data_IF_690512062357
#
_entry.id   IF_690512062357
#
_cell.length_a   1.000
_cell.length_b   1.000
_cell.length_c   1.000
_cell.angle_alpha   90.00
_cell.angle_beta   90.00
_cell.angle_gamma   90.00
#
_symmetry.space_group_name_H-M   'P 1'
#
loop_
_entity.id
_entity.type
_entity.pdbx_description
1 polymer ?
#
# COMPACT_ATOMS: atom_id res chain seq x y z
N UNK A 1 -16.14 19.03 -20.63
CA UNK A 1 -16.41 17.92 -19.65
C UNK A 1 -16.09 16.65 -19.95
N UNK A 2 -16.28 16.18 -21.02
CA UNK A 2 -15.25 14.78 -21.13
C UNK A 2 -13.95 14.85 -21.51
N UNK A 3 -12.97 15.74 -21.54
CA UNK A 3 -11.50 16.73 -21.27
C UNK A 3 -11.36 16.38 -20.17
N UNK A 4 -12.18 17.60 -18.92
CA UNK A 4 -12.27 17.49 -17.90
C UNK A 4 -12.30 16.02 -17.04
N UNK A 5 -12.85 15.34 -16.97
CA UNK A 5 -13.22 14.16 -16.60
C UNK A 5 -12.25 13.25 -17.01
N UNK A 6 -11.22 13.22 -18.17
CA UNK A 6 -10.31 12.44 -18.46
C UNK A 6 -9.06 13.16 -17.65
N UNK A 7 -8.83 14.37 -17.97
CA UNK A 7 -7.85 14.93 -16.81
C UNK A 7 -7.85 14.55 -15.26
N UNK A 8 -9.18 14.02 -14.56
CA UNK A 8 -8.84 14.09 -13.58
C UNK A 8 -8.58 12.69 -13.18
N UNK A 9 -8.90 11.50 -14.17
CA UNK A 9 -8.94 10.17 -13.83
C UNK A 9 -7.55 10.06 -13.94
N UNK A 10 -6.69 10.78 -14.95
CA UNK A 10 -5.21 10.58 -15.65
C UNK A 10 -4.46 10.92 -14.29
N UNK A 11 -5.21 11.80 -13.30
CA UNK A 11 -4.82 12.41 -12.10
C UNK A 11 -4.99 11.46 -11.47
N UNK A 12 -5.48 11.09 -10.65
CA UNK A 12 -5.75 9.76 -10.03
C UNK A 12 -5.08 8.79 -10.22
N UNK A 13 -5.15 8.57 -11.25
CA UNK A 13 -4.10 7.17 -11.63
C UNK A 13 -2.42 7.20 -11.69
N UNK A 14 -2.57 8.65 -11.51
CA UNK A 14 -0.91 9.14 -11.73
C UNK A 14 -0.81 9.15 -9.88
N UNK A 15 -1.70 9.68 -9.00
CA UNK A 15 -1.43 9.89 -7.46
C UNK A 15 -1.27 8.03 -6.75
N UNK A 16 -2.22 7.24 -8.16
CA UNK A 16 -2.49 5.87 -7.21
C UNK A 16 -0.45 5.44 -7.47
N UNK A 17 0.05 5.65 -9.08
CA UNK A 17 1.04 4.86 -9.19
C UNK A 17 1.58 5.61 -8.20
N UNK A 18 1.79 7.16 -7.71
CA UNK A 18 3.21 7.59 -7.32
C UNK A 18 3.43 6.57 -5.51
N UNK A 19 2.29 6.14 -5.16
CA UNK A 19 1.96 5.75 -3.76
C UNK A 19 2.99 4.35 -4.08
N UNK A 20 2.89 3.65 -5.19
CA UNK A 20 3.93 2.25 -5.30
C UNK A 20 5.61 2.86 -5.49
N UNK A 21 5.51 4.31 -5.22
CA UNK A 21 6.87 4.95 -5.90
C UNK A 21 8.05 4.92 -4.80
N UNK A 22 8.10 4.31 -3.83
CA UNK A 22 8.21 4.93 -2.42
C UNK A 22 9.04 2.92 -2.02
N UNK A 23 10.48 2.92 -1.94
CA UNK A 23 11.10 1.56 -1.46
C UNK A 23 10.21 1.22 -0.06
N UNK A 24 9.87 2.08 0.85
CA UNK A 24 9.32 1.48 2.32
C UNK A 24 8.01 1.04 1.64
N UNK A 25 7.30 2.22 1.00
CA UNK A 25 5.90 1.34 0.82
C UNK A 25 5.86 0.21 -0.01
N UNK A 26 6.30 0.11 -0.97
CA UNK A 26 6.84 -0.95 -1.80
C UNK A 26 6.84 -2.36 -0.80
N UNK A 27 7.98 -2.60 -0.06
CA UNK A 27 8.49 -3.60 1.09
C UNK A 27 7.07 -3.36 2.14
N UNK A 28 6.44 -2.86 2.13
CA UNK A 28 5.26 -3.04 3.38
C UNK A 28 4.48 -3.72 2.61
N UNK A 29 3.75 -3.56 1.57
CA UNK A 29 3.10 -3.90 0.97
C UNK A 29 3.49 -5.62 0.36
N UNK A 30 4.84 -5.84 0.31
CA UNK A 30 5.50 -7.03 0.13
C UNK A 30 5.10 -7.60 1.33
N UNK A 31 4.82 -7.11 2.23
CA UNK A 31 5.12 -8.34 3.26
C UNK A 31 3.13 -8.18 3.62
N UNK A 32 2.39 -7.53 2.72
CA UNK A 32 0.72 -7.95 3.29
C UNK A 32 0.43 -8.20 2.53
N UNK A 33 0.89 -8.87 1.08
CA UNK A 33 0.73 -9.77 0.31
C UNK A 33 -0.25 -11.10 1.07
N UNK A 34 0.57 -11.72 1.66
CA UNK A 34 0.35 -13.28 2.24
C UNK A 34 -0.21 -12.84 3.98
N UNK A 35 -0.12 -12.18 4.04
CA UNK A 35 -0.40 -12.23 5.74
C UNK A 35 -1.58 -10.57 6.12
N UNK A 36 -2.32 -10.93 6.90
CA UNK A 36 -2.56 -9.62 7.69
C UNK A 36 -1.63 -9.26 8.58
N UNK A 37 -1.14 -7.87 9.11
CA UNK A 37 -0.03 -7.62 9.70
C UNK A 37 -0.24 -6.69 11.00
N UNK A 38 0.17 -6.29 11.53
CA UNK A 38 -0.09 -4.85 12.85
C UNK A 38 1.09 -4.14 12.78
N UNK A 39 1.17 -3.18 13.06
CA UNK A 39 1.98 -2.27 13.10
C UNK A 39 3.42 -3.08 13.44
N UNK A 40 3.47 -3.37 15.09
CA UNK A 40 5.05 -4.05 15.59
C UNK A 40 5.51 -5.06 14.63
N UNK A 41 4.34 -5.98 14.01
CA UNK A 41 4.96 -6.81 12.86
C UNK A 41 5.87 -6.39 12.01
N UNK A 42 5.22 -5.06 11.33
CA UNK A 42 5.52 -5.17 10.08
C UNK A 42 7.04 -4.67 10.39
N UNK A 43 6.93 -3.50 11.49
CA UNK A 43 8.12 -2.83 12.27
C UNK A 43 9.33 -3.61 12.19
N UNK A 44 8.69 -4.83 13.23
CA UNK A 44 9.92 -6.12 13.21
C UNK A 44 10.73 -6.49 11.61
N UNK A 45 9.94 -6.69 10.93
CA UNK A 45 10.09 -7.54 9.68
C UNK A 45 10.81 -6.63 8.73
N UNK A 46 10.84 -4.92 8.92
CA UNK A 46 11.67 -4.32 8.03
C UNK A 46 12.49 -3.80 8.98
N UNK A 47 12.64 -3.97 9.83
CA UNK A 47 13.88 -3.23 11.27
C UNK A 47 14.24 -2.01 10.82
N UNK A 48 12.86 -1.05 10.99
CA UNK A 48 12.23 0.39 11.32
C UNK A 48 11.21 0.70 12.55
N UNK A 49 11.40 1.73 13.11
CA UNK A 49 10.80 2.27 14.00
C UNK A 49 9.07 2.03 13.89
N UNK A 50 8.22 2.10 14.87
CA UNK A 50 7.12 1.82 15.15
C UNK A 50 6.52 2.91 14.28
N UNK A 51 6.56 3.98 14.49
CA UNK A 51 6.29 5.30 13.91
C UNK A 51 6.76 5.77 12.65
N UNK A 52 7.67 5.35 12.23
CA UNK A 52 8.34 5.19 10.81
C UNK A 52 6.99 4.41 9.60
N UNK A 53 6.59 3.22 10.41
CA UNK A 53 6.23 2.41 9.84
C UNK A 53 4.53 2.87 9.60
N UNK A 54 3.69 3.45 10.74
CA UNK A 54 2.48 3.77 11.10
C UNK A 54 2.37 5.18 10.36
N UNK A 55 3.44 6.18 10.03
CA UNK A 55 3.40 6.99 8.97
C UNK A 55 3.14 6.59 7.60
N UNK A 56 4.20 5.67 7.30
CA UNK A 56 3.42 5.06 5.77
C UNK A 56 2.27 4.33 5.86
N UNK A 57 1.74 3.25 6.87
CA UNK A 57 0.75 3.17 6.28
C UNK A 57 -0.56 4.04 6.68
N UNK A 58 -0.55 4.93 6.99
CA UNK A 58 -1.69 5.96 6.77
C UNK A 58 -1.64 6.47 5.35
N UNK A 59 -0.35 7.07 4.91
CA UNK A 59 -0.51 7.60 3.26
C UNK A 59 -1.03 6.45 2.70
N UNK A 60 -0.42 5.09 2.77
CA UNK A 60 -0.84 3.77 1.94
C UNK A 60 -2.40 3.78 2.37
N UNK A 61 -3.12 3.93 3.03
CA UNK A 61 -4.71 3.77 3.99
C UNK A 61 -5.36 4.89 3.27
N UNK A 62 -4.72 6.11 3.14
CA UNK A 62 -5.10 7.46 2.53
C UNK A 62 -5.40 7.23 0.86
N UNK A 63 -4.63 6.03 0.31
CA UNK A 63 -4.50 6.18 -0.78
C UNK A 63 -5.47 5.22 -1.17
N UNK A 64 -6.31 4.36 -0.32
CA UNK A 64 -6.80 3.21 -0.50
C UNK A 64 -6.12 1.97 -1.36
N UNK A 65 -4.62 1.77 -0.54
CA UNK A 65 -3.77 0.64 -1.23
C UNK A 65 -3.69 -0.27 0.29
N UNK A 66 -4.24 0.23 1.09
CA UNK A 66 -4.66 -0.86 2.47
C UNK A 66 -5.83 -0.35 2.88
N UNK A 67 -6.06 -1.36 3.55
CA UNK A 67 -7.36 -1.26 4.75
C UNK A 67 -6.69 -1.92 6.37
N UNK A 68 -7.87 -1.12 6.93
CA UNK A 68 -7.26 -1.94 8.37
C UNK A 68 -8.67 -2.77 9.34
N UNK A 69 -8.34 -3.39 9.92
CA UNK A 69 -9.36 -3.45 11.06
C UNK A 69 -8.79 -3.43 12.35
N UNK A 70 -9.88 -3.63 13.20
CA UNK A 70 -9.35 -3.32 14.62
C UNK A 70 -9.95 -5.08 15.20
N UNK A 71 -9.10 -5.68 15.92
CA UNK A 71 -9.60 -6.34 17.25
C UNK A 71 -8.77 -6.42 18.38
N UNK A 72 -9.57 -5.97 19.08
CA UNK A 72 -9.32 -5.68 20.48
C UNK A 72 -8.68 -4.35 20.50
N UNK A 73 -7.40 -4.28 21.09
CA UNK A 73 -6.62 -2.84 20.76
C UNK A 73 -5.46 -3.05 19.69
N UNK A 74 -5.75 -4.48 19.11
CA UNK A 74 -4.37 -3.92 17.73
C UNK A 74 -5.39 -3.92 16.59
N UNK A 75 -4.59 -3.32 15.97
CA UNK A 75 -4.91 -2.62 14.45
C UNK A 75 -3.97 -3.74 13.41
N UNK A 76 -4.63 -4.47 12.99
CA UNK A 76 -4.28 -5.11 11.45
C UNK A 76 -4.57 -4.55 10.24
N UNK A 77 -3.81 -4.47 9.55
CA UNK A 77 -3.58 -4.12 8.07
C UNK A 77 -3.20 -5.29 6.93
N UNK A 78 -3.92 -5.03 6.07
CA UNK A 78 -4.01 -6.02 4.55
C UNK A 78 -4.23 -5.07 3.12
N UNK A 79 -4.23 -5.68 2.27
CA UNK A 79 -3.97 -4.70 0.95
C UNK A 79 -5.49 -4.30 0.74
N UNK A 80 -5.95 -3.67 0.12
CA UNK A 80 -6.94 -3.29 -0.24
C UNK A 80 -8.43 -4.18 -1.29
N UNK A 81 -7.59 -4.43 -2.04
CA UNK A 81 -8.30 -5.45 -3.08
C UNK A 81 -7.77 -6.09 -3.46
N UNK A 82 -8.37 -6.91 -4.58
CA UNK A 82 -7.04 -7.92 -5.38
C UNK A 82 -6.76 -6.77 -6.79
N UNK A 83 -7.30 -5.67 -6.79
CA UNK A 83 -6.64 -4.91 -7.90
C UNK A 83 -5.29 -4.49 -7.43
N UNK A 84 -5.21 -4.09 -5.94
CA UNK A 84 -3.86 -3.17 -5.80
C UNK A 84 -3.02 -4.72 -5.64
N UNK A 85 -2.94 -6.04 -5.40
CA UNK A 85 -2.44 -6.83 -4.99
C UNK A 85 -2.01 -7.40 -6.93
N UNK A 86 -2.67 -7.22 -7.59
CA UNK A 86 -2.57 -7.45 -9.00
C UNK A 86 -1.10 -6.49 -9.78
N UNK A 87 -1.65 -5.53 -9.56
CA UNK A 87 -0.78 -4.13 -9.99
C UNK A 87 0.87 -4.67 -9.34
N UNK A 88 0.74 -4.61 -7.94
CA UNK A 88 1.96 -4.73 -7.32
C UNK A 88 2.88 -6.38 -8.47
N UNK A 89 1.71 -7.47 -8.33
CA UNK A 89 2.04 -8.61 -9.21
C UNK A 89 2.76 -8.19 -10.33
N UNK A 90 2.10 -7.28 -11.24
CA UNK A 90 2.23 -7.13 -12.49
C UNK A 90 4.08 -6.51 -12.38
N UNK A 91 3.80 -5.58 -11.80
CA UNK A 91 5.40 -4.67 -11.44
C UNK A 91 6.36 -5.53 -11.33
N UNK A 92 6.10 -6.79 -10.17
CA UNK A 92 7.19 -7.38 -9.26
C UNK A 92 7.37 -8.14 -10.90
N UNK A 93 6.76 -9.18 -11.54
CA UNK A 93 7.03 -10.17 -12.39
C UNK A 93 7.60 -8.96 -13.88
N UNK A 94 7.38 -7.50 -13.91
CA UNK A 94 8.00 -7.11 -15.30
C UNK A 94 9.87 -6.89 -14.71
N UNK A 95 9.52 -6.68 -13.52
CA UNK A 95 11.04 -6.50 -12.88
C UNK A 95 11.75 -7.17 -12.82
N UNK A 96 11.45 -8.64 -12.72
CA UNK A 96 11.89 -10.25 -12.44
C UNK A 96 12.29 -10.48 -13.78
N UNK A 97 11.59 -10.05 -14.47
CA UNK A 97 12.10 -10.77 -16.63
C UNK A 97 12.78 -10.51 -16.92
#
# INVERSE_FOLDING_TARGET
MQEQKNQEVYQKVAELLALFGDTTRVRIMAELLENELCVSEIAEKLEMSASAISHQLRILKQGRLVRSRKEGKTVFYSLADSHVKRIYFLALEHVLE
#
